data_IF_649857512494
#
_entry.id   IF_649857512494
#
_cell.length_a   1.000
_cell.length_b   1.000
_cell.length_c   1.000
_cell.angle_alpha   90.00
_cell.angle_beta   90.00
_cell.angle_gamma   90.00
#
_symmetry.space_group_name_H-M   'P 1'
#
loop_
_entity.id
_entity.type
_entity.pdbx_description
1 polymer ?
#
# COMPACT_ATOMS: atom_id res chain seq x y z
N UNK A 1 48.00 4.85 4.03
CA UNK A 1 46.85 4.45 4.89
C UNK A 1 46.31 5.16 6.49
N UNK A 2 47.31 6.34 6.91
CA UNK A 2 46.73 6.93 7.76
C UNK A 2 45.56 8.59 7.50
N UNK A 3 46.26 8.78 5.84
CA UNK A 3 45.49 9.83 5.74
C UNK A 3 43.93 9.67 5.05
N UNK A 4 43.60 8.58 4.56
CA UNK A 4 42.51 7.85 4.62
C UNK A 4 41.40 8.02 5.56
N UNK A 5 41.70 7.32 6.59
CA UNK A 5 40.79 7.19 8.02
C UNK A 5 40.53 8.33 8.26
N UNK A 6 40.99 9.18 8.29
CA UNK A 6 40.96 11.16 8.66
C UNK A 6 40.22 11.45 8.31
N UNK A 7 40.03 11.55 6.85
CA UNK A 7 38.80 11.97 6.22
C UNK A 7 37.21 11.47 5.79
N UNK A 8 37.82 9.52 6.04
CA UNK A 8 35.99 9.36 5.95
C UNK A 8 35.70 9.23 7.66
N UNK A 9 36.41 9.21 8.65
CA UNK A 9 35.77 9.79 10.24
C UNK A 9 35.50 11.15 10.21
N UNK A 10 36.39 12.39 9.40
CA UNK A 10 35.68 13.73 8.95
C UNK A 10 34.41 13.76 7.98
N UNK A 11 33.66 13.00 7.00
CA UNK A 11 32.87 12.94 6.22
C UNK A 11 31.73 12.25 7.37
N UNK A 12 32.37 11.39 7.90
CA UNK A 12 31.23 10.72 8.55
C UNK A 12 30.20 11.30 9.95
N UNK A 13 31.09 11.81 10.62
CA UNK A 13 30.65 12.99 11.80
C UNK A 13 30.26 14.25 11.29
N UNK A 14 31.01 14.69 9.56
CA UNK A 14 29.87 15.83 9.02
C UNK A 14 28.71 15.60 9.01
N UNK A 15 28.34 14.07 8.34
CA UNK A 15 27.18 13.78 7.76
C UNK A 15 25.81 13.52 8.93
N UNK A 16 26.51 12.25 9.95
CA UNK A 16 25.56 11.77 11.13
C UNK A 16 25.35 12.78 12.40
N UNK A 17 26.95 13.84 12.53
CA UNK A 17 26.45 14.49 13.98
C UNK A 17 26.40 15.93 13.22
N UNK A 18 26.86 16.70 12.88
CA UNK A 18 27.18 17.60 12.39
C UNK A 18 25.76 18.46 11.71
N UNK A 19 25.54 17.35 10.70
CA UNK A 19 24.30 17.95 9.75
C UNK A 19 22.98 17.45 10.54
N UNK A 20 23.24 16.49 11.19
CA UNK A 20 21.94 15.79 12.07
C UNK A 20 21.47 16.70 13.09
N UNK A 21 20.34 16.30 13.25
CA UNK A 21 19.25 17.25 14.22
C UNK A 21 19.96 17.36 15.45
N UNK A 22 20.47 17.82 16.27
CA UNK A 22 21.19 17.73 17.81
C UNK A 22 19.53 17.03 18.58
N UNK A 23 18.84 17.21 18.24
CA UNK A 23 17.14 16.61 19.22
C UNK A 23 17.12 15.29 19.40
N UNK A 24 17.66 14.62 17.68
CA UNK A 24 17.05 13.52 17.93
C UNK A 24 18.17 12.55 17.60
N UNK A 25 19.88 12.85 17.79
CA UNK A 25 20.88 12.27 17.56
C UNK A 25 21.08 11.22 18.64
N UNK A 26 20.50 11.51 20.00
CA UNK A 26 20.91 10.27 20.67
C UNK A 26 19.70 9.20 20.89
N UNK A 27 18.20 9.42 20.10
CA UNK A 27 17.35 8.41 20.18
C UNK A 27 17.74 7.15 19.56
N UNK A 28 16.83 5.97 20.30
CA UNK A 28 17.19 4.84 19.60
C UNK A 28 16.85 4.57 18.26
N UNK A 29 17.74 3.61 17.65
CA UNK A 29 17.71 3.51 16.05
C UNK A 29 18.56 4.77 15.42
N UNK A 30 18.68 6.36 16.08
CA UNK A 30 19.20 7.44 15.27
C UNK A 30 20.36 7.88 15.27
N UNK A 31 21.33 7.12 15.80
CA UNK A 31 23.06 7.62 16.05
C UNK A 31 23.70 7.10 14.72
N UNK A 32 23.17 6.32 13.88
CA UNK A 32 23.64 5.67 12.52
C UNK A 32 22.61 5.43 11.68
N UNK A 33 22.95 5.03 10.41
CA UNK A 33 21.89 4.82 9.36
C UNK A 33 22.14 2.88 9.43
N UNK A 34 23.43 2.48 9.97
CA UNK A 34 23.61 1.27 10.26
C UNK A 34 22.77 0.12 10.50
N UNK A 35 22.05 0.47 11.92
CA UNK A 35 20.83 -0.26 12.48
C UNK A 35 19.53 -0.36 11.41
N UNK A 36 18.75 1.03 10.69
CA UNK A 36 17.51 0.25 9.58
C UNK A 36 18.33 0.11 8.39
N UNK A 37 19.32 0.18 8.21
CA UNK A 37 19.81 -0.56 6.58
C UNK A 37 19.91 -1.92 6.93
N UNK A 38 20.49 -2.34 8.18
CA UNK A 38 20.54 -3.72 8.35
C UNK A 38 19.03 -4.43 9.00
N UNK A 39 17.94 -3.54 9.80
CA UNK A 39 17.18 -4.21 9.80
C UNK A 39 15.77 -4.15 8.15
N UNK A 40 16.10 -3.42 7.24
CA UNK A 40 15.45 -3.60 5.96
C UNK A 40 16.01 -4.36 5.17
N UNK A 41 17.27 -4.57 5.24
CA UNK A 41 18.50 -6.01 4.37
C UNK A 41 18.10 -7.23 4.79
N UNK A 42 17.87 -7.44 6.43
CA UNK A 42 17.27 -8.56 6.95
C UNK A 42 15.63 -8.75 7.01
N UNK A 43 14.87 -7.96 6.38
CA UNK A 43 13.26 -7.81 5.96
C UNK A 43 13.37 -8.83 4.95
N UNK A 44 13.94 -7.98 4.01
CA UNK A 44 14.15 -8.13 2.51
C UNK A 44 14.85 -9.99 2.19
N UNK A 45 15.70 -9.88 2.99
CA UNK A 45 16.35 -11.83 2.81
C UNK A 45 15.43 -12.42 3.65
N UNK A 46 14.46 -11.93 4.70
CA UNK A 46 13.59 -12.80 5.00
C UNK A 46 12.05 -13.42 4.22
N UNK A 47 11.79 -12.09 3.55
CA UNK A 47 10.43 -12.10 3.16
C UNK A 47 10.75 -13.05 1.61
N UNK A 48 11.70 -12.02 0.68
CA UNK A 48 12.26 -12.58 -0.80
C UNK A 48 12.76 -14.22 -0.61
N UNK A 49 13.43 -14.23 0.88
CA UNK A 49 14.33 -15.53 -0.20
C UNK A 49 14.20 -16.88 1.42
N UNK A 50 14.48 -16.75 2.97
CA UNK A 50 14.49 -17.60 3.60
C UNK A 50 13.06 -17.93 4.10
N UNK A 51 12.47 -16.81 4.15
CA UNK A 51 11.17 -17.15 4.87
C UNK A 51 10.11 -17.98 4.17
N UNK A 52 9.95 -17.55 2.78
CA UNK A 52 9.07 -18.31 1.62
C UNK A 52 10.16 -19.94 1.58
N UNK A 53 11.41 -20.26 1.40
CA UNK A 53 11.69 -21.46 1.87
C UNK A 53 11.30 -22.42 2.58
N UNK A 54 11.64 -21.17 4.14
CA UNK A 54 11.37 -22.05 5.24
C UNK A 54 9.83 -22.63 5.02
N UNK A 55 8.92 -22.10 4.80
CA UNK A 55 7.50 -21.81 4.76
C UNK A 55 6.95 -23.11 3.65
N UNK A 56 7.99 -23.53 2.85
CA UNK A 56 7.68 -24.31 1.65
C UNK A 56 7.04 -25.34 1.92
N UNK A 57 7.36 -26.53 2.83
CA UNK A 57 6.89 -27.78 3.06
C UNK A 57 6.56 -27.72 4.70
N UNK A 58 5.96 -26.58 5.17
CA UNK A 58 4.92 -26.52 6.33
C UNK A 58 3.47 -25.40 5.58
N UNK A 59 2.94 -26.27 7.18
CA UNK A 59 1.09 -25.77 7.18
C UNK A 59 1.84 -24.33 7.11
N UNK A 60 0.48 -23.49 7.03
CA UNK A 60 0.13 -22.09 7.26
C UNK A 60 -0.01 -21.53 8.67
N UNK A 61 0.90 -20.61 9.80
CA UNK A 61 0.75 -20.59 10.79
C UNK A 61 -0.65 -19.79 11.46
N UNK A 62 -1.31 -20.68 12.15
CA UNK A 62 -2.35 -19.68 12.90
C UNK A 62 -2.07 -18.78 14.07
N UNK A 63 -2.06 -17.43 13.28
CA UNK A 63 -1.53 -16.52 13.88
C UNK A 63 -3.06 -15.25 13.89
N UNK A 64 -4.36 -15.62 14.08
CA UNK A 64 -5.64 -14.95 14.45
C UNK A 64 -5.03 -13.90 15.27
N UNK A 65 -5.14 -14.58 16.77
CA UNK A 65 -5.16 -13.77 17.78
C UNK A 65 -3.91 -13.08 18.00
N UNK A 66 -3.13 -13.23 17.38
CA UNK A 66 -1.77 -12.04 16.97
C UNK A 66 -1.82 -10.93 16.35
N UNK A 67 -2.77 -11.38 15.07
CA UNK A 67 -2.93 -10.17 14.26
C UNK A 67 -4.21 -9.29 14.94
N UNK A 68 -5.06 -9.70 15.70
CA UNK A 68 -6.02 -8.87 16.01
C UNK A 68 -5.10 -8.00 17.45
N UNK A 69 -4.49 -8.76 17.91
CA UNK A 69 -3.55 -7.55 18.88
C UNK A 69 -2.83 -7.02 18.44
N UNK A 70 -2.15 -7.07 17.09
CA UNK A 70 -1.26 -6.30 16.20
C UNK A 70 -1.78 -5.38 15.72
N UNK A 71 -3.00 -5.66 14.98
CA UNK A 71 -3.56 -4.67 14.28
C UNK A 71 -4.33 -3.38 14.88
N UNK A 72 -4.75 -4.17 16.03
CA UNK A 72 -5.41 -2.68 17.21
C UNK A 72 -4.19 -2.07 17.49
N UNK A 73 -3.38 -2.59 18.00
CA UNK A 73 -2.12 -1.81 18.25
C UNK A 73 -1.56 -0.90 17.31
N UNK A 74 -1.70 -1.20 15.39
CA UNK A 74 -1.56 -0.27 15.32
C UNK A 74 -2.16 0.79 14.32
N UNK A 75 -3.86 0.34 15.27
CA UNK A 75 -4.66 1.19 14.87
C UNK A 75 -4.55 2.48 15.99
N UNK A 76 -4.59 2.13 17.32
CA UNK A 76 -4.29 2.73 18.47
C UNK A 76 -2.67 3.81 18.07
N UNK A 77 -1.90 3.12 17.66
CA UNK A 77 -0.45 3.85 17.01
C UNK A 77 -0.92 4.86 16.05
N UNK A 78 -1.62 4.77 14.98
CA UNK A 78 -2.08 5.29 14.09
C UNK A 78 -2.98 6.49 14.59
N UNK A 79 -4.14 6.39 15.74
CA UNK A 79 -4.80 7.12 16.05
C UNK A 79 -3.67 8.54 16.92
N UNK A 80 -2.86 8.21 17.47
CA UNK A 80 -1.97 9.07 18.46
C UNK A 80 -1.43 10.05 17.29
N UNK A 81 -1.11 9.31 15.77
CA UNK A 81 0.15 10.36 15.23
C UNK A 81 -1.18 10.80 14.35
N UNK A 82 -2.27 10.45 14.16
CA UNK A 82 -3.34 11.61 13.61
C UNK A 82 -3.80 12.77 14.70
N UNK A 83 -3.76 12.51 15.59
CA UNK A 83 -4.11 13.24 16.91
C UNK A 83 -2.60 13.92 17.23
N UNK A 84 -1.72 13.84 17.12
CA UNK A 84 -0.31 15.06 17.06
C UNK A 84 0.05 15.79 15.82
N UNK A 85 -0.98 15.02 14.72
CA UNK A 85 -0.58 15.64 13.25
C UNK A 85 -1.65 17.14 13.36
N UNK A 86 -2.33 16.62 13.91
CA UNK A 86 -3.94 17.55 14.10
C UNK A 86 -3.18 18.64 15.14
N UNK A 87 -2.78 18.46 16.43
CA UNK A 87 -2.60 19.59 17.33
C UNK A 87 -1.20 20.41 16.66
N UNK A 88 -0.47 19.89 15.72
CA UNK A 88 0.69 19.89 15.35
C UNK A 88 0.35 21.02 14.06
N UNK A 89 -0.19 20.56 12.66
CA UNK A 89 -1.25 21.45 11.64
C UNK A 89 -2.19 22.34 12.14
N UNK A 90 -3.11 22.62 13.13
CA UNK A 90 -3.59 23.52 13.80
C UNK A 90 -2.98 24.94 13.83
N UNK A 91 -1.51 25.11 14.24
CA UNK A 91 -0.84 26.24 14.42
C UNK A 91 0.54 25.94 13.03
N UNK A 92 0.49 25.37 12.16
CA UNK A 92 1.12 25.49 11.02
C UNK A 92 0.84 25.98 10.08
N UNK A 93 1.61 26.55 9.01
CA UNK A 93 0.83 27.47 7.71
C UNK A 93 1.00 26.04 6.29
N UNK A 94 -0.11 26.32 6.09
CA UNK A 94 -0.92 25.13 5.73
C UNK A 94 -0.18 25.23 3.77
N UNK A 95 0.39 26.35 3.54
CA UNK A 95 1.92 26.96 2.14
C UNK A 95 2.87 26.37 2.12
N UNK A 96 4.06 26.63 3.54
CA UNK A 96 5.03 26.35 3.86
C UNK A 96 5.38 26.57 4.91
N UNK A 97 5.99 25.41 5.58
CA UNK A 97 6.17 25.45 6.96
C UNK A 97 7.32 25.02 6.66
N UNK A 98 8.78 25.89 7.91
CA UNK A 98 9.77 25.41 8.08
C UNK A 98 9.81 24.45 9.18
N UNK A 99 10.91 23.98 9.56
CA UNK A 99 11.40 23.17 10.72
C UNK A 99 11.58 23.74 11.76
N UNK A 100 11.24 23.91 13.04
CA UNK A 100 11.35 24.54 14.20
C UNK A 100 12.89 23.61 14.96
N UNK A 101 13.97 23.89 14.72
CA UNK A 101 14.88 23.31 15.22
C UNK A 101 15.13 23.75 16.69
N UNK A 102 14.50 24.13 17.28
CA UNK A 102 14.91 24.74 18.99
C UNK A 102 14.23 24.13 19.82
N UNK A 103 14.83 23.65 20.95
CA UNK A 103 14.44 22.84 22.29
C UNK A 103 13.00 23.48 22.71
N UNK A 104 12.67 23.79 22.08
CA UNK A 104 11.13 24.29 22.21
C UNK A 104 10.33 23.16 22.94
N UNK A 105 9.14 23.11 23.43
CA UNK A 105 8.13 21.58 24.25
C UNK A 105 7.79 21.52 22.69
N UNK A 106 6.80 22.36 21.83
CA UNK A 106 6.33 22.04 20.77
C UNK A 106 7.27 21.41 19.69
N UNK A 107 8.78 21.87 19.88
CA UNK A 107 9.23 21.68 18.66
C UNK A 107 9.60 19.88 19.06
N UNK A 108 10.48 20.10 20.12
CA UNK A 108 10.45 18.51 20.60
C UNK A 108 9.70 17.40 20.27
N UNK A 109 8.48 18.26 20.97
CA UNK A 109 6.83 17.25 20.58
C UNK A 109 6.65 16.56 19.37
N UNK A 110 6.95 17.88 18.30
CA UNK A 110 6.90 17.54 17.13
C UNK A 110 7.85 16.30 16.27
N UNK A 111 9.17 16.73 16.62
CA UNK A 111 10.36 15.50 16.41
C UNK A 111 9.90 14.30 17.34
N UNK A 112 9.54 14.42 18.14
CA UNK A 112 9.35 13.31 19.11
C UNK A 112 7.79 12.04 17.79
N UNK A 113 6.92 12.99 17.68
CA UNK A 113 5.68 12.62 16.45
C UNK A 113 6.20 11.84 15.36
N UNK A 114 7.64 12.79 14.71
CA UNK A 114 8.10 12.48 13.20
C UNK A 114 9.00 11.24 13.68
N UNK A 115 9.40 10.87 15.15
CA UNK A 115 10.58 9.35 15.36
C UNK A 115 9.70 8.50 15.52
N UNK A 116 8.04 8.96 16.01
CA UNK A 116 7.45 7.69 16.35
C UNK A 116 6.70 6.99 15.19
N UNK A 117 6.36 7.95 14.13
CA UNK A 117 6.04 7.41 12.81
C UNK A 117 7.39 6.71 12.20
N UNK A 118 8.10 7.11 12.17
CA UNK A 118 9.55 6.13 12.18
C UNK A 118 9.56 4.98 12.60
N UNK A 119 9.35 4.57 13.83
CA UNK A 119 9.34 3.19 15.10
C UNK A 119 7.65 2.45 14.14
N UNK A 120 7.10 3.35 14.04
CA UNK A 120 5.83 2.47 13.17
C UNK A 120 6.27 2.27 12.34
N UNK A 121 6.76 2.72 11.12
CA UNK A 121 6.88 1.88 10.23
C UNK A 121 7.99 0.74 10.23
N UNK A 122 9.13 0.83 11.26
CA UNK A 122 9.42 -0.29 11.35
C UNK A 122 8.55 -1.71 11.82
N UNK A 123 7.85 -1.25 12.28
CA UNK A 123 6.90 -1.91 13.46
C UNK A 123 6.18 -2.79 12.13
N UNK A 124 5.61 -2.17 10.90
CA UNK A 124 4.65 -2.47 9.34
C UNK A 124 5.64 -3.11 8.96
N UNK A 125 6.60 -3.44 9.14
CA UNK A 125 7.69 -4.59 8.21
C UNK A 125 6.96 -6.16 8.43
N UNK A 126 6.88 -6.00 9.90
CA UNK A 126 5.96 -7.40 10.31
C UNK A 126 4.47 -7.77 10.00
N UNK A 127 4.14 -6.77 8.91
CA UNK A 127 2.36 -7.11 7.86
C UNK A 127 3.01 -8.11 7.19
N UNK A 128 4.32 -7.89 6.42
CA UNK A 128 5.12 -8.89 5.21
C UNK A 128 5.55 -10.09 5.72
N UNK A 129 5.95 -9.80 7.08
CA UNK A 129 6.64 -11.32 7.67
C UNK A 129 5.16 -12.37 7.99
N UNK A 130 4.15 -11.74 8.56
CA UNK A 130 2.67 -12.25 8.71
C UNK A 130 2.31 -13.21 7.07
N UNK A 131 2.39 -12.16 6.18
CA UNK A 131 2.22 -13.20 4.67
C UNK A 131 3.02 -14.06 4.69
N UNK A 132 3.87 -14.07 4.53
CA UNK A 132 5.00 -15.07 4.55
C UNK A 132 4.91 -16.60 5.52
N UNK A 133 4.63 -15.87 6.37
CA UNK A 133 4.59 -17.06 7.72
C UNK A 133 2.66 -18.07 7.01
N UNK A 134 2.21 -17.15 6.43
CA UNK A 134 0.88 -17.56 6.31
C UNK A 134 0.46 -18.19 5.06
N UNK A 135 1.56 -18.02 4.45
CA UNK A 135 1.68 -18.80 2.90
C UNK A 135 0.80 -17.64 1.94
N UNK A 136 0.31 -16.87 2.81
CA UNK A 136 -0.19 -15.76 1.80
C UNK A 136 0.33 -14.56 1.02
N UNK A 137 0.88 -15.40 -0.06
CA UNK A 137 1.61 -14.67 -1.23
C UNK A 137 1.13 -13.98 -2.05
N UNK A 138 -0.19 -13.95 -2.34
CA UNK A 138 -1.35 -13.01 -3.46
C UNK A 138 -0.88 -11.21 -2.52
N UNK A 139 -0.40 -11.19 -1.15
CA UNK A 139 -0.67 -9.59 -0.41
C UNK A 139 1.10 -9.73 -1.05
N UNK A 140 1.89 -10.44 -0.51
CA UNK A 140 3.68 -9.79 -1.07
C UNK A 140 3.42 -10.20 -2.38
N UNK A 141 3.36 -8.64 -2.57
CA UNK A 141 3.07 -7.87 -4.33
C UNK A 141 4.57 -6.90 -4.12
N UNK A 142 4.90 -7.19 -5.17
CA UNK A 142 6.13 -5.90 -6.13
C UNK A 142 6.06 -4.61 -4.93
N UNK A 143 4.54 -3.58 -4.86
CA UNK A 143 4.25 -3.02 -4.65
C UNK A 143 3.92 -2.81 -3.04
N UNK A 144 3.57 -3.66 -2.46
CA UNK A 144 3.99 -3.59 -1.12
C UNK A 144 4.88 -3.53 -0.54
N UNK A 145 6.39 -4.99 -0.88
CA UNK A 145 7.12 -4.93 -0.30
C UNK A 145 8.61 -3.40 -0.53
N UNK A 146 7.83 -3.30 -1.65
CA UNK A 146 9.13 -1.59 -2.31
C UNK A 146 8.12 -0.73 -1.04
N UNK A 147 6.97 -0.61 -1.03
CA UNK A 147 6.84 0.52 -0.03
C UNK A 147 7.25 0.22 1.22
N UNK A 148 7.42 -1.10 2.04
CA UNK A 148 7.63 -0.92 3.17
C UNK A 148 9.25 -1.87 3.35
N UNK A 149 9.73 -1.34 1.97
CA UNK A 149 11.37 -1.40 2.34
C UNK A 149 11.98 0.22 2.64
N UNK A 150 11.13 1.34 1.64
CA UNK A 150 11.74 2.64 1.43
C UNK A 150 11.15 3.67 2.43
N UNK A 151 9.94 3.32 2.84
CA UNK A 151 9.40 3.97 3.90
C UNK A 151 9.73 4.14 5.45
N UNK A 152 10.92 3.21 5.84
CA UNK A 152 11.43 3.24 7.18
C UNK A 152 12.87 3.95 6.80
N UNK A 153 13.20 3.61 5.80
CA UNK A 153 14.31 4.51 5.26
C UNK A 153 14.40 5.89 5.40
N UNK A 154 13.15 6.37 4.26
CA UNK A 154 13.03 7.39 4.40
C UNK A 154 12.91 8.45 5.47
N UNK A 155 12.20 7.61 6.16
CA UNK A 155 11.72 8.22 7.94
C UNK A 155 12.10 8.55 8.67
N UNK A 156 13.17 7.59 8.50
CA UNK A 156 14.67 7.74 9.52
C UNK A 156 15.46 8.55 8.90
N UNK A 157 15.65 9.12 7.39
CA UNK A 157 16.48 10.18 6.97
C UNK A 157 15.12 11.93 7.30
N UNK A 158 14.24 12.14 7.57
CA UNK A 158 13.72 12.50 7.76
C UNK A 158 13.57 13.14 9.74
N UNK A 159 13.54 11.70 9.93
CA UNK A 159 14.28 12.03 11.81
C UNK A 159 15.21 12.74 11.63
N UNK A 160 16.25 12.19 11.35
CA UNK A 160 17.69 12.65 11.19
C UNK A 160 18.03 14.24 10.57
N UNK A 161 17.27 14.41 10.21
CA UNK A 161 17.62 15.92 9.56
C UNK A 161 16.46 16.83 9.73
N UNK A 162 15.15 16.42 9.26
CA UNK A 162 14.19 17.37 9.21
C UNK A 162 12.94 16.79 10.04
N UNK A 163 13.05 16.52 11.28
CA UNK A 163 12.27 16.12 12.59
C UNK A 163 10.86 17.25 12.62
N UNK A 164 10.14 17.64 11.53
CA UNK A 164 9.13 18.96 12.04
C UNK A 164 8.30 18.89 10.40
N UNK A 165 8.03 20.48 10.15
CA UNK A 165 7.69 21.03 9.30
C UNK A 165 7.21 20.87 8.23
N UNK A 166 7.19 21.32 7.03
CA UNK A 166 6.22 20.90 5.85
C UNK A 166 5.87 19.51 5.27
N UNK A 167 6.70 18.65 5.72
CA UNK A 167 7.03 17.27 5.47
C UNK A 167 5.75 16.16 6.13
N UNK A 168 5.55 16.48 7.23
CA UNK A 168 4.92 15.88 8.64
C UNK A 168 3.74 15.93 7.79
N UNK A 169 3.05 16.18 6.57
CA UNK A 169 1.70 16.81 5.93
C UNK A 169 1.72 14.71 6.06
N UNK A 170 2.39 14.07 5.52
CA UNK A 170 2.38 12.87 4.62
C UNK A 170 2.12 12.25 5.76
N UNK A 171 3.03 12.02 6.77
CA UNK A 171 2.80 11.23 7.42
C UNK A 171 1.71 11.47 8.33
N UNK A 172 0.97 12.56 8.43
CA UNK A 172 -0.34 12.88 9.37
C UNK A 172 -1.34 11.96 8.55
N UNK A 173 -1.57 12.73 7.30
CA UNK A 173 -2.49 11.90 6.30
C UNK A 173 -2.30 10.31 6.06
N UNK A 174 -1.04 9.83 6.03
CA UNK A 174 -0.47 8.25 6.49
C UNK A 174 -0.84 7.18 7.16
N UNK A 175 -1.12 8.45 8.16
CA UNK A 175 -1.67 7.62 9.91
C UNK A 175 -3.05 7.94 9.73
N UNK A 176 -3.76 8.77 9.19
CA UNK A 176 -5.23 8.27 8.93
C UNK A 176 -5.42 7.79 7.66
N UNK A 177 -5.26 7.34 6.85
CA UNK A 177 -5.34 6.21 6.40
C UNK A 177 -4.93 4.77 6.60
N UNK A 178 -3.67 4.74 7.32
CA UNK A 178 -3.42 3.68 8.14
C UNK A 178 -4.50 3.09 9.78
N UNK A 179 -5.30 4.24 10.12
CA UNK A 179 -6.38 3.68 10.91
C UNK A 179 -7.18 3.12 10.45
N UNK A 180 -7.82 3.42 8.99
CA UNK A 180 -8.51 3.29 8.57
C UNK A 180 -8.40 1.62 7.96
N UNK A 181 -6.85 1.13 7.37
CA UNK A 181 -6.71 0.33 6.66
C UNK A 181 -6.17 -1.19 8.08
N UNK A 182 -5.66 -0.52 9.09
CA UNK A 182 -5.65 -1.42 10.21
C UNK A 182 -6.88 -1.93 10.64
N UNK A 183 -7.76 -0.62 10.78
CA UNK A 183 -9.40 -1.43 11.04
C UNK A 183 -10.10 -2.50 10.73
N UNK A 184 -9.46 -2.07 8.90
CA UNK A 184 -10.06 -3.40 8.20
C UNK A 184 -9.43 -4.45 8.54
N UNK A 185 -8.22 -4.47 8.57
CA UNK A 185 -7.33 -5.62 8.61
C UNK A 185 -7.56 -6.55 10.27
N UNK A 186 -7.84 -5.52 11.37
CA UNK A 186 -8.31 -5.92 12.67
C UNK A 186 -9.74 -6.68 12.35
N UNK A 187 -10.68 -6.56 11.77
CA UNK A 187 -11.71 -6.42 11.48
C UNK A 187 -11.99 -7.93 10.94
N UNK A 188 -11.09 -8.31 9.92
CA UNK A 188 -10.94 -9.47 9.00
C UNK A 188 -10.05 -10.31 9.55
N UNK A 189 -9.85 -10.19 10.68
CA UNK A 189 -8.41 -11.08 11.69
C UNK A 189 -9.80 -12.18 12.37
N UNK A 190 -10.92 -11.56 12.75
CA UNK A 190 -12.07 -12.54 13.34
C UNK A 190 -12.62 -13.64 11.72
N UNK A 191 -12.18 -13.55 11.49
CA UNK A 191 -12.33 -14.80 10.11
C UNK A 191 -13.71 -14.34 9.16
N UNK A 192 -14.30 -15.58 8.59
CA UNK A 192 -15.11 -15.73 7.06
C UNK A 192 -16.54 -15.06 8.07
N UNK A 193 -16.37 -15.11 9.14
CA UNK A 193 -18.22 -14.82 10.12
C UNK A 193 -18.30 -12.66 9.64
N UNK A 194 -16.83 -12.91 10.39
CA UNK A 194 -16.71 -11.31 10.01
C UNK A 194 -16.45 -10.52 8.35
N UNK A 195 -15.60 -11.57 7.87
CA UNK A 195 -15.35 -10.13 6.54
C UNK A 195 -16.29 -10.43 5.23
N UNK A 196 -17.63 -11.05 5.80
CA UNK A 196 -18.72 -10.80 4.43
C UNK A 196 -19.44 -9.28 5.06
N UNK A 197 -18.91 -8.98 6.07
CA UNK A 197 -19.43 -7.42 5.98
C UNK A 197 -18.72 -6.20 5.20
N UNK A 198 -17.43 -6.45 5.45
CA UNK A 198 -16.19 -5.96 4.52
C UNK A 198 -16.32 -5.37 3.44
N UNK A 199 -17.34 -5.03 3.07
CA UNK A 199 -17.40 -4.33 1.68
C UNK A 199 -17.15 -3.69 1.22
N UNK A 200 -16.65 -2.36 1.94
CA UNK A 200 -16.20 -1.34 2.13
C UNK A 200 -13.95 -1.26 1.65
N UNK A 201 -13.53 -2.12 1.30
CA UNK A 201 -12.51 -2.72 1.21
C UNK A 201 -11.59 -2.13 -0.53
N UNK A 202 -12.84 -1.73 -1.70
CA UNK A 202 -12.40 -1.06 -2.56
C UNK A 202 -12.10 0.54 -2.33
N UNK A 203 -13.10 1.10 -1.11
CA UNK A 203 -12.57 2.26 -0.90
C UNK A 203 -11.89 2.93 0.41
N UNK A 204 -11.04 1.34 0.82
CA UNK A 204 -9.91 1.97 0.97
C UNK A 204 -8.60 2.38 0.03
N UNK A 205 -8.68 1.32 -0.90
CA UNK A 205 -7.76 1.54 -1.96
C UNK A 205 -7.88 2.90 -2.54
N UNK A 206 -8.99 3.36 -2.53
CA UNK A 206 -9.23 4.80 -3.10
C UNK A 206 -9.37 5.93 -2.02
N UNK A 207 -9.08 5.98 -0.97
CA UNK A 207 -8.74 6.62 -0.03
C UNK A 207 -7.32 6.68 -0.23
N UNK A 208 -6.43 5.46 -0.27
CA UNK A 208 -5.10 5.94 -0.39
C UNK A 208 -4.56 6.33 -1.46
N UNK A 209 -5.17 6.28 -2.71
CA UNK A 209 -4.82 6.86 -3.86
C UNK A 209 -5.14 8.30 -3.86
N UNK A 210 -6.55 9.08 -3.18
CA UNK A 210 -6.71 10.43 -2.92
C UNK A 210 -5.72 10.77 -1.83
N UNK A 211 -5.16 9.89 -1.01
CA UNK A 211 -3.90 10.43 -0.43
C UNK A 211 -2.98 11.09 -1.15
N UNK A 212 -2.55 10.25 -1.93
CA UNK A 212 -1.42 10.43 -2.67
C UNK A 212 -1.47 11.72 -3.40
N UNK A 213 -2.87 12.20 -4.15
CA UNK A 213 -2.63 13.25 -4.53
C UNK A 213 -2.67 14.69 -3.31
N UNK A 214 -3.67 14.53 -2.51
CA UNK A 214 -3.57 15.47 -1.17
C UNK A 214 -1.97 15.73 -1.51
N UNK A 215 -1.22 14.55 -0.94
CA UNK A 215 0.12 14.74 -0.36
C UNK A 215 1.39 15.91 -1.85
N UNK A 216 0.75 15.09 -2.74
CA UNK A 216 1.16 15.43 -4.02
C UNK A 216 0.83 17.06 -4.47
N UNK A 217 -0.26 17.56 -4.14
CA UNK A 217 -0.69 19.04 -4.15
C UNK A 217 0.05 19.92 -3.08
N UNK A 218 -0.02 19.48 -1.95
CA UNK A 218 0.56 19.41 -0.70
C UNK A 218 2.13 20.09 -0.66
N UNK A 219 2.88 19.49 -1.46
CA UNK A 219 4.48 18.78 -1.66
C UNK A 219 4.63 19.85 -2.94
N UNK A 220 4.05 20.14 -3.75
CA UNK A 220 3.99 20.71 -4.51
C UNK A 220 4.35 22.52 -4.34
N UNK A 221 3.58 23.21 -3.32
CA UNK A 221 3.73 24.32 -3.26
C UNK A 221 5.21 24.46 -2.51
N UNK A 222 6.00 23.49 -2.49
CA UNK A 222 7.61 24.23 -2.00
C UNK A 222 8.16 24.44 -3.20
N UNK A 223 7.65 24.10 -4.28
CA UNK A 223 8.47 24.62 -5.65
C UNK A 223 7.91 26.16 -6.05
N UNK A 224 7.33 26.82 -5.16
CA UNK A 224 6.67 28.13 -5.62
C UNK A 224 6.86 29.23 -3.87
N UNK A 225 6.95 28.09 -3.08
CA UNK A 225 7.11 29.23 -1.93
C UNK A 225 8.40 28.97 -1.49
N UNK A 226 9.07 29.88 -0.75
CA UNK A 226 10.36 29.78 -0.25
C UNK A 226 9.83 30.07 1.29
N UNK A 227 10.46 28.84 2.40
CA UNK A 227 10.06 29.33 3.79
C UNK A 227 11.01 28.76 4.60
N UNK A 228 12.43 28.24 4.20
CA UNK A 228 13.67 27.89 4.17
C UNK A 228 13.49 26.30 4.88
N UNK A 229 12.39 25.64 4.01
CA UNK A 229 12.23 23.77 4.42
C UNK A 229 12.77 23.58 2.97
N UNK A 230 13.54 22.79 3.36
CA UNK A 230 14.68 22.22 2.50
C UNK A 230 14.27 21.72 0.85
N UNK A 231 13.98 22.62 0.13
CA UNK A 231 13.38 22.30 -1.81
C UNK A 231 13.49 21.20 -2.19
N UNK A 232 15.43 20.65 -1.81
CA UNK A 232 15.71 19.28 -2.62
C UNK A 232 14.62 18.22 -1.98
N UNK A 233 14.17 18.42 -1.06
CA UNK A 233 12.80 17.05 -0.96
C UNK A 233 11.79 16.54 -1.67
N UNK A 234 11.76 17.94 -2.38
CA UNK A 234 10.59 17.63 -3.50
C UNK A 234 11.43 16.91 -4.97
N UNK A 235 12.85 16.56 -4.71
CA UNK A 235 12.91 15.87 -6.29
C UNK A 235 12.89 14.39 -5.71
N UNK A 236 12.38 13.85 -4.35
CA UNK A 236 12.50 13.05 -4.10
C UNK A 236 11.26 13.03 -3.59
N UNK A 237 10.30 13.45 -3.10
CA UNK A 237 8.95 13.08 -2.51
C UNK A 237 8.07 13.20 -3.87
N UNK A 238 8.16 14.14 -4.80
CA UNK A 238 7.44 13.64 -6.36
C UNK A 238 7.33 13.09 -6.99
N UNK A 239 8.37 12.30 -7.34
CA UNK A 239 8.51 11.79 -8.04
C UNK A 239 7.79 10.23 -7.59
N UNK A 240 8.57 10.04 -6.34
CA UNK A 240 7.99 9.04 -5.19
C UNK A 240 6.17 8.82 -4.99
N UNK A 241 5.66 10.17 -4.74
CA UNK A 241 4.76 10.35 -4.61
C UNK A 241 3.47 9.62 -6.37
N UNK A 242 4.35 10.03 -7.44
CA UNK A 242 3.87 9.82 -8.77
C UNK A 242 3.99 8.12 -9.14
N UNK A 243 5.04 7.99 -8.37
CA UNK A 243 5.06 6.26 -8.56
C UNK A 243 4.30 5.46 -7.66
N UNK A 244 4.32 5.76 -6.77
CA UNK A 244 3.33 5.33 -5.74
C UNK A 244 1.90 5.40 -6.48
N UNK A 245 1.49 6.50 -6.60
CA UNK A 245 -0.12 6.35 -7.54
C UNK A 245 -0.25 5.52 -8.48
N UNK A 246 0.69 5.14 -9.39
CA UNK A 246 0.77 4.87 -10.49
C UNK A 246 0.43 2.89 -10.00
N UNK A 247 1.40 2.77 -8.90
CA UNK A 247 1.74 1.30 -9.08
C UNK A 247 -0.33 0.84 -7.88
N UNK A 248 -0.38 2.27 -7.20
CA UNK A 248 -1.84 1.92 -6.44
C UNK A 248 -2.80 2.03 -7.70
N UNK A 249 -3.03 2.43 -8.70
CA UNK A 249 -3.51 2.40 -10.26
C UNK A 249 -3.62 1.56 -10.50
N UNK A 250 -3.02 0.89 -10.79
CA UNK A 250 -2.38 -0.53 -11.41
C UNK A 250 -3.25 -1.83 -10.68
N UNK A 251 -2.51 -1.31 -9.61
CA UNK A 251 -3.12 -2.84 -8.45
C UNK A 251 -4.82 -2.38 -7.74
N UNK A 252 -5.42 -0.86 -8.17
CA UNK A 252 -7.13 -1.00 -8.16
C UNK A 252 -7.28 -1.68 -9.54
N UNK A 253 -6.96 -1.29 -10.56
CA UNK A 253 -7.17 -1.91 -12.31
C UNK A 253 -7.49 -3.10 -12.14
N UNK A 254 -6.30 -4.10 -11.79
CA UNK A 254 -6.07 -5.43 -12.11
C UNK A 254 -7.00 -6.05 -10.81
N UNK A 255 -7.58 -5.23 -9.83
CA UNK A 255 -8.28 -6.11 -8.46
C UNK A 255 -9.51 -5.93 -8.47
N UNK A 256 -9.71 -4.74 -9.06
CA UNK A 256 -11.19 -4.84 -8.91
C UNK A 256 -11.68 -4.22 -10.48
N UNK A 257 -11.49 -3.04 -11.05
CA UNK A 257 -12.29 -2.77 -12.33
C UNK A 257 -12.23 -4.20 -13.29
N UNK A 258 -10.74 -4.85 -13.62
CA UNK A 258 -11.05 -6.48 -14.33
C UNK A 258 -12.26 -7.36 -13.86
N UNK A 259 -12.03 -7.23 -12.64
CA UNK A 259 -12.61 -8.26 -11.95
C UNK A 259 -13.89 -8.22 -12.44
N UNK A 260 -14.98 -6.73 -12.19
CA UNK A 260 -15.76 -6.27 -12.26
C UNK A 260 -16.28 -6.39 -13.92
N UNK A 261 -15.61 -6.51 -14.54
CA UNK A 261 -16.00 -6.34 -15.88
C UNK A 261 -16.16 -7.79 -16.52
N UNK A 262 -15.16 -8.90 -16.17
CA UNK A 262 -15.64 -10.22 -16.39
C UNK A 262 -16.83 -10.95 -15.38
N UNK A 263 -17.42 -10.01 -14.26
CA UNK A 263 -18.86 -10.31 -13.89
C UNK A 263 -19.83 -10.16 -15.01
N UNK A 264 -19.68 -8.56 -15.15
CA UNK A 264 -20.35 -8.12 -15.93
C UNK A 264 -20.77 -8.80 -17.34
N UNK A 265 -19.65 -8.91 -18.07
CA UNK A 265 -19.19 -9.77 -19.30
C UNK A 265 -20.06 -11.51 -18.92
N UNK A 266 -19.59 -11.71 -17.89
CA UNK A 266 -20.37 -12.90 -17.60
C UNK A 266 -21.67 -13.26 -17.55
N UNK A 267 -21.96 -12.18 -16.85
CA UNK A 267 -23.88 -11.81 -17.19
C UNK A 267 -24.49 -11.72 -18.33
N UNK A 268 -23.98 -11.02 -18.71
CA UNK A 268 -24.67 -10.86 -20.38
C UNK A 268 -24.29 -11.93 -21.10
N UNK A 269 -23.19 -12.18 -20.78
CA UNK A 269 -23.02 -13.63 -21.68
C UNK A 269 -24.70 -14.93 -21.22
N UNK A 270 -24.27 -15.34 -20.10
CA UNK A 270 -25.88 -15.67 -19.73
C UNK A 270 -26.96 -15.47 -20.15
N UNK A 271 -27.27 -13.77 -19.95
CA UNK A 271 -28.66 -13.32 -20.45
C UNK A 271 -28.79 -13.38 -22.30
N UNK A 272 -28.02 -13.27 -22.92
CA UNK A 272 -27.74 -13.81 -24.58
C UNK A 272 -27.98 -14.98 -24.70
N UNK A 273 -27.24 -16.23 -23.96
CA UNK A 273 -27.32 -17.38 -24.19
C UNK A 273 -28.81 -17.88 -23.91
N UNK A 274 -30.04 -17.23 -22.30
CA UNK A 274 -30.74 -17.91 -21.82
C UNK A 274 -31.60 -17.31 -23.19
N UNK A 275 -31.56 -15.58 -23.50
CA UNK A 275 -32.46 -15.07 -24.57
C UNK A 275 -32.17 -16.04 -26.03
N UNK A 276 -31.11 -16.35 -26.34
CA UNK A 276 -31.07 -17.81 -27.71
C UNK A 276 -32.22 -18.90 -27.29
N UNK A 277 -31.77 -19.28 -26.10
CA UNK A 277 -33.10 -20.99 -25.86
C UNK A 277 -34.17 -20.35 -26.31
N UNK A 278 -34.52 -19.67 -25.51
CA UNK A 278 -36.17 -19.43 -25.08
C UNK A 278 -36.63 -18.56 -26.66
N UNK A 279 -35.82 -18.40 -27.73
CA UNK A 279 -36.48 -17.91 -28.97
C UNK A 279 -35.78 -19.13 -29.62
N UNK A 280 -35.50 -20.37 -29.73
CA UNK A 280 -35.11 -21.75 -29.97
C UNK A 280 -36.44 -22.91 -30.06
N UNK A 281 -36.91 -22.64 -28.96
CA UNK A 281 -37.75 -22.91 -28.15
C UNK A 281 -39.47 -22.35 -28.84
N UNK A 282 -39.62 -21.37 -29.22
CA UNK A 282 -40.35 -20.57 -29.87
C UNK A 282 -40.53 -21.26 -31.13
N UNK A 283 -39.41 -21.32 -31.88
CA UNK A 283 -39.71 -21.85 -33.18
C UNK A 283 -39.78 -23.17 -33.19
N UNK A 284 -39.55 -23.95 -32.65
CA UNK A 284 -39.64 -25.83 -32.44
C UNK A 284 -41.24 -26.07 -32.50
N UNK A 285 -41.71 -24.75 -31.76
CA UNK A 285 -43.11 -25.02 -30.73
C UNK A 285 -43.75 -24.42 -33.00
N UNK A 286 -43.44 -23.82 -33.53
CA UNK A 286 -44.06 -23.10 -35.16
C UNK A 286 -43.96 -24.33 -35.83
N UNK A 287 -42.38 -24.98 -36.11
CA UNK A 287 -42.32 -26.10 -36.66
C UNK A 287 -42.68 -27.21 -36.48
N UNK A 288 -43.32 -27.80 -35.11
CA UNK A 288 -44.27 -28.62 -35.04
C UNK A 288 -45.36 -28.76 -35.29
N UNK A 289 -46.18 -27.51 -35.36
CA UNK A 289 -47.56 -27.15 -35.67
C UNK A 289 -47.83 -27.37 -36.87
N UNK A 290 -47.24 -27.44 -38.34
CA UNK A 290 -47.20 -27.38 -39.64
C UNK A 290 -46.59 -28.27 -40.56
N UNK A 291 -46.84 -29.89 -39.70
CA UNK A 291 -46.15 -30.95 -40.59
C UNK A 291 -47.51 -32.23 -40.66
N UNK A 292 -48.97 -31.78 -40.55
CA UNK A 292 -50.18 -32.47 -40.88
C UNK A 292 -50.11 -32.07 -42.14
N UNK A 293 -49.84 -32.45 -43.36
CA UNK A 293 -50.44 -32.23 -44.56
C UNK A 293 -49.41 -32.86 -46.07
N UNK A 294 -49.74 -33.70 -46.13
CA UNK A 294 -49.42 -34.52 -47.41
C UNK A 294 -48.09 -35.02 -47.74
N UNK A 295 -47.72 -36.19 -48.62
CA UNK A 295 -46.08 -36.36 -48.80
C UNK A 295 -46.31 -36.11 -50.56
N UNK A 296 -44.79 -35.23 -50.72
CA UNK A 296 -44.10 -35.42 -51.73
C UNK A 296 -42.73 -35.78 -51.88
N UNK A 297 -42.64 -36.69 -53.00
CA UNK A 297 -41.56 -37.73 -53.39
C UNK A 297 -40.82 -36.90 -54.36
N UNK A 298 -39.40 -36.66 -54.44
CA UNK A 298 -38.38 -36.59 -55.12
C UNK A 298 -36.78 -36.82 -54.85
N UNK A 299 -36.45 -37.17 -55.37
CA UNK A 299 -34.81 -38.06 -55.05
C UNK A 299 -33.98 -36.63 -55.39
N UNK A 300 -32.80 -36.13 -55.10
CA UNK A 300 -31.84 -35.63 -55.76
C UNK A 300 -30.83 -35.35 -54.42
N UNK A 301 -29.27 -36.50 -54.80
CA UNK A 301 -27.95 -36.36 -54.01
C UNK A 301 -27.29 -35.27 -53.05
N UNK A 302 -27.05 -36.11 -52.25
CA UNK A 302 -25.58 -36.54 -51.96
C UNK A 302 -24.40 -35.74 -51.09
N UNK A 303 -23.74 -35.94 -50.45
CA UNK A 303 -22.67 -35.51 -50.06
C UNK A 303 -22.24 -33.79 -49.25
N UNK A 304 -21.85 -33.42 -48.75
CA UNK A 304 -20.31 -33.83 -47.88
C UNK A 304 -20.41 -32.63 -46.38
N UNK A 305 -20.20 -33.46 -45.28
CA UNK A 305 -19.10 -33.64 -44.48
C UNK A 305 -18.90 -34.05 -43.08
N UNK A 306 -18.96 -35.27 -42.91
CA UNK A 306 -18.96 -35.23 -41.17
C UNK A 306 -17.27 -35.52 -41.21
N UNK A 307 -16.64 -35.61 -39.78
CA UNK A 307 -15.12 -36.02 -39.61
C UNK A 307 -14.03 -35.69 -40.32
N UNK A 308 -13.18 -34.63 -39.36
CA UNK A 308 -12.33 -35.63 -38.46
C UNK A 308 -11.06 -33.67 -38.07
N UNK A 309 -10.98 -34.23 -36.54
CA UNK A 309 -10.11 -33.85 -35.22
C UNK A 309 -9.27 -32.54 -36.27
#
# INVERSE_FOLDING_TARGET
MANMNATENDVWNFLFVELADPRTNDWFLMKSPVPIFSIVGLYLYFVLSWGPRYMRDRKPFKLEKTLIVYNFIQVLLSAWMVYEGCVAWRNYNWRCQPVDHSFAPQAVREARGVYVYYLAKISELLDTVFFVLRKNERQVTFLHVYHHSVMPLISWGTTKYYPGGHGTFIGWINSFVHIVMYTYYFLSAFGPKVQKYLWWKSHITTLQMVQFCMVFIHQTQLLYTDCGYPRWTVCFTLPNAIFFYYLFNDFYQKSYKKKQQAVTDAANAKNAAAAIAAATDNNNNFTAKNLNGVPISATGDLKEAKKSL
#
